data_IF_495636825109
#
_entry.id   IF_495636825109
#
_cell.length_a   1.000
_cell.length_b   1.000
_cell.length_c   1.000
_cell.angle_alpha   90.00
_cell.angle_beta   90.00
_cell.angle_gamma   90.00
#
_symmetry.space_group_name_H-M   'P 1'
#
loop_
_entity.id
_entity.type
_entity.pdbx_description
1 polymer ?
#
# COMPACT_ATOMS: atom_id res chain seq x y z
N UNK A 1 -12.30 47.73 7.27
CA UNK A 1 -11.44 46.68 7.02
C UNK A 1 -11.63 45.18 7.60
N UNK A 2 -12.72 44.90 7.16
CA UNK A 2 -12.59 43.57 7.93
C UNK A 2 -13.13 42.68 6.51
N UNK A 3 -13.46 42.94 5.66
CA UNK A 3 -14.22 42.53 4.46
C UNK A 3 -13.12 41.12 3.72
N UNK A 4 -11.77 41.33 3.53
CA UNK A 4 -10.86 40.85 3.33
C UNK A 4 -10.59 39.21 3.76
N UNK A 5 -10.99 38.86 4.99
CA UNK A 5 -10.16 38.18 5.91
C UNK A 5 -11.07 36.60 5.77
N UNK A 6 -12.20 36.47 5.01
CA UNK A 6 -13.17 35.73 5.29
C UNK A 6 -13.29 34.41 3.92
N UNK A 7 -12.26 35.29 2.80
CA UNK A 7 -12.73 34.25 1.72
C UNK A 7 -11.80 33.03 1.10
N UNK A 8 -11.00 32.59 2.40
CA UNK A 8 -10.17 31.23 2.20
C UNK A 8 -10.54 30.27 2.91
N UNK A 9 -11.12 30.98 3.89
CA UNK A 9 -11.88 29.57 4.94
C UNK A 9 -13.47 29.91 4.97
N UNK A 10 -14.08 30.75 4.03
CA UNK A 10 -15.52 30.56 3.41
C UNK A 10 -14.85 29.47 1.86
N UNK A 11 -14.27 29.40 1.62
CA UNK A 11 -14.26 28.71 0.28
C UNK A 11 -13.31 27.41 0.32
N UNK A 12 -12.90 26.85 1.59
CA UNK A 12 -12.81 25.70 2.24
C UNK A 12 -14.22 24.85 2.55
N UNK A 13 -15.16 26.01 3.11
CA UNK A 13 -16.13 25.05 3.65
C UNK A 13 -17.10 25.48 2.73
N UNK A 14 -16.87 25.78 1.59
CA UNK A 14 -17.88 25.49 0.54
C UNK A 14 -17.09 24.15 -0.18
N UNK A 15 -16.15 24.40 -0.50
CA UNK A 15 -15.54 22.90 -0.96
C UNK A 15 -15.60 21.89 0.35
N UNK A 16 -15.57 21.76 1.53
CA UNK A 16 -15.88 20.63 2.24
C UNK A 16 -17.62 20.65 2.07
N UNK A 17 -18.49 21.66 2.28
CA UNK A 17 -19.85 21.11 1.70
C UNK A 17 -20.33 20.27 0.55
N UNK A 18 -19.27 20.06 -0.37
CA UNK A 18 -19.43 19.81 -1.41
C UNK A 18 -18.61 18.30 -1.49
N UNK A 19 -18.01 17.93 -1.01
CA UNK A 19 -17.60 16.58 -0.61
C UNK A 19 -18.76 15.86 -0.30
N UNK A 20 -18.47 15.05 -1.62
CA UNK A 20 -19.41 13.85 -1.18
C UNK A 20 -18.91 12.70 -0.21
N UNK A 21 -19.71 12.49 1.11
CA UNK A 21 -18.42 11.52 1.67
C UNK A 21 -18.83 9.99 1.68
N UNK A 22 -17.43 9.48 1.62
CA UNK A 22 -17.90 8.21 0.14
C UNK A 22 -18.81 7.26 1.83
N UNK A 23 -19.02 5.88 0.82
CA UNK A 23 -20.34 4.94 1.89
C UNK A 23 -18.97 3.96 2.41
N UNK A 24 -17.86 3.94 1.81
CA UNK A 24 -16.95 2.71 1.79
C UNK A 24 -15.39 3.22 1.47
N UNK A 25 -15.19 3.34 3.28
CA UNK A 25 -13.42 3.25 2.85
C UNK A 25 -12.84 2.76 4.10
N UNK A 26 -11.42 2.65 3.57
CA UNK A 26 -10.31 2.24 4.23
C UNK A 26 -9.26 3.24 4.34
N UNK A 27 -8.42 3.20 5.41
CA UNK A 27 -6.78 3.53 4.93
C UNK A 27 -6.02 2.76 4.97
N UNK A 28 -4.69 3.23 4.01
CA UNK A 28 -3.71 2.25 4.05
C UNK A 28 -2.33 3.38 4.85
N UNK A 29 -1.60 2.74 5.23
CA UNK A 29 -0.49 3.22 5.67
C UNK A 29 0.70 2.54 5.36
N UNK A 30 2.11 2.64 5.00
CA UNK A 30 3.48 2.46 4.68
C UNK A 30 4.19 2.91 5.60
N UNK A 31 5.09 1.96 5.95
CA UNK A 31 6.43 2.54 7.02
C UNK A 31 7.49 2.05 6.00
N UNK A 32 8.65 3.15 5.98
CA UNK A 32 8.98 2.67 5.21
C UNK A 32 10.75 2.54 5.95
N UNK A 33 11.79 1.60 5.21
CA UNK A 33 13.07 1.51 5.93
C UNK A 33 14.14 2.31 5.09
N UNK A 34 15.24 2.74 5.25
CA UNK A 34 16.66 3.22 4.48
C UNK A 34 17.18 2.46 3.64
N UNK A 35 17.39 2.78 2.48
CA UNK A 35 18.26 2.16 1.33
C UNK A 35 19.60 2.49 0.79
N UNK A 36 19.47 3.56 1.60
CA UNK A 36 20.42 4.24 1.22
C UNK A 36 20.64 5.93 2.23
N UNK A 37 21.37 6.44 2.30
CA UNK A 37 21.91 8.02 3.10
C UNK A 37 20.99 9.40 2.99
N UNK A 38 20.51 9.34 1.22
CA UNK A 38 19.67 10.42 0.78
C UNK A 38 18.52 10.39 1.61
N UNK A 39 17.49 11.41 1.34
CA UNK A 39 16.11 11.27 2.16
C UNK A 39 15.56 10.56 1.13
N UNK A 40 15.75 10.40 0.16
CA UNK A 40 14.52 9.65 -0.91
C UNK A 40 14.84 8.09 -0.93
N UNK A 41 16.44 7.89 -0.51
CA UNK A 41 16.70 6.38 -0.85
C UNK A 41 15.74 5.38 0.68
N UNK A 42 14.60 5.43 0.42
CA UNK A 42 13.62 4.26 1.15
C UNK A 42 12.88 3.27 0.26
N UNK A 43 12.41 2.31 0.89
CA UNK A 43 11.75 1.08 0.36
C UNK A 43 10.40 0.84 1.63
N UNK A 44 9.59 0.37 1.13
CA UNK A 44 8.30 -0.34 1.85
C UNK A 44 8.62 -0.93 2.79
N UNK A 45 8.60 -1.60 3.87
CA UNK A 45 8.51 -2.40 5.16
C UNK A 45 7.86 -3.17 5.76
N UNK A 46 6.60 -1.87 5.61
CA UNK A 46 5.15 -2.54 6.38
C UNK A 46 3.88 -2.09 5.89
N UNK A 47 3.06 -2.44 5.68
CA UNK A 47 1.66 -2.56 4.78
C UNK A 47 0.91 -3.16 5.68
N UNK A 48 -0.47 -1.57 6.27
CA UNK A 48 -1.77 -1.67 6.45
C UNK A 48 -2.97 -1.72 5.88
N UNK A 49 -3.92 -2.24 5.80
CA UNK A 49 -4.99 -1.42 5.67
C UNK A 49 -6.13 -1.65 6.55
N UNK A 50 -6.53 -1.00 6.84
CA UNK A 50 -8.02 -0.47 7.99
C UNK A 50 -9.36 -0.32 7.09
N UNK A 51 -10.06 -0.99 8.20
CA UNK A 51 -11.55 -0.74 7.44
C UNK A 51 -11.84 0.94 7.92
N UNK A 52 -13.13 1.05 7.71
CA UNK A 52 -14.18 2.53 8.23
C UNK A 52 -14.18 2.15 10.27
N UNK A 53 -14.44 1.00 10.17
CA UNK A 53 -14.79 0.04 11.63
C UNK A 53 -13.29 0.41 12.41
N UNK A 54 -12.79 1.01 11.75
CA UNK A 54 -11.25 1.01 12.75
C UNK A 54 -10.81 -0.77 13.22
N UNK A 55 -11.10 -1.87 12.23
CA UNK A 55 -10.28 -3.18 12.13
C UNK A 55 -9.26 -3.23 11.20
N UNK A 56 -8.05 -3.88 11.25
CA UNK A 56 -7.22 -4.09 11.09
C UNK A 56 -7.44 -5.17 9.82
N UNK A 57 -7.66 -4.76 8.87
CA UNK A 57 -8.01 -6.22 7.50
C UNK A 57 -6.45 -6.52 7.44
N UNK A 58 -5.66 -5.95 6.90
CA UNK A 58 -3.95 -6.36 6.79
C UNK A 58 -2.85 -6.18 7.69
N UNK A 59 -2.17 -6.72 7.58
CA UNK A 59 -1.01 -5.94 8.51
C UNK A 59 0.59 -6.93 7.92
N UNK A 60 1.13 -6.62 7.11
CA UNK A 60 2.11 -7.22 6.53
C UNK A 60 3.43 -6.36 7.01
N UNK A 61 4.60 -7.36 6.66
CA UNK A 61 6.09 -7.13 6.71
C UNK A 61 6.34 -7.00 5.28
N UNK A 62 6.75 -6.53 4.91
CA UNK A 62 7.62 -6.56 3.51
C UNK A 62 9.26 -6.63 3.40
N UNK A 63 10.37 -7.50 2.70
CA UNK A 63 11.50 -7.55 2.85
C UNK A 63 11.84 -6.37 1.55
N UNK A 64 12.35 -5.44 1.60
CA UNK A 64 13.01 -4.47 1.07
C UNK A 64 13.91 -5.44 -0.31
N UNK A 65 14.02 -5.43 -1.46
CA UNK A 65 15.14 -5.82 -2.44
C UNK A 65 16.60 -5.29 -2.53
N UNK A 66 16.49 -3.86 -1.82
CA UNK A 66 17.71 -3.36 -1.64
C UNK A 66 18.63 -3.79 -0.34
N UNK A 67 19.75 -3.22 -0.25
CA UNK A 67 20.32 -3.79 1.14
C UNK A 67 19.64 -2.72 1.81
N UNK A 68 19.39 -2.78 3.57
CA UNK A 68 18.53 -2.22 4.15
C UNK A 68 19.97 -0.94 4.62
N UNK A 69 20.36 -0.15 4.99
CA UNK A 69 21.74 0.86 5.84
C UNK A 69 20.95 1.14 7.13
N UNK A 70 19.32 1.41 7.24
CA UNK A 70 18.82 1.87 8.57
C UNK A 70 17.26 1.55 8.47
N UNK A 71 16.85 0.83 9.65
CA UNK A 71 15.43 0.64 10.05
C UNK A 71 14.81 1.77 10.36
N UNK A 72 15.02 2.60 10.61
CA UNK A 72 14.76 3.92 11.52
C UNK A 72 13.76 3.37 12.68
N UNK A 73 14.32 2.26 13.33
CA UNK A 73 13.52 1.66 14.69
C UNK A 73 12.44 2.48 15.42
N UNK A 74 13.68 3.84 15.91
CA UNK A 74 12.57 4.69 17.01
C UNK A 74 11.50 5.48 15.97
N UNK A 75 11.79 5.63 14.98
CA UNK A 75 10.30 6.61 14.22
C UNK A 75 9.64 5.13 13.45
N UNK A 76 10.17 4.45 13.20
CA UNK A 76 8.51 2.89 12.27
C UNK A 76 8.64 2.27 13.06
N UNK A 77 9.48 1.46 14.79
CA UNK A 77 9.00 0.31 14.56
C UNK A 77 9.46 -0.61 14.31
N UNK A 78 10.04 -0.54 13.07
CA UNK A 78 10.60 -1.93 12.34
C UNK A 78 11.74 -2.21 13.05
N UNK A 79 12.19 -3.78 13.42
CA UNK A 79 13.74 -4.29 13.20
C UNK A 79 13.73 -5.15 12.10
N UNK A 80 15.05 -5.53 12.20
CA UNK A 80 15.69 -6.57 11.41
C UNK A 80 14.97 -7.68 11.20
N UNK A 81 14.30 -8.56 12.90
CA UNK A 81 13.82 -9.44 13.01
C UNK A 81 12.37 -9.77 12.25
N UNK A 82 11.70 -8.34 12.40
CA UNK A 82 10.67 -8.78 11.68
C UNK A 82 10.67 -8.83 10.21
N UNK A 83 11.83 -8.13 10.18
CA UNK A 83 11.86 -7.86 7.89
C UNK A 83 12.17 -9.44 7.97
N UNK A 84 12.99 -10.01 8.49
CA UNK A 84 13.95 -11.35 7.96
C UNK A 84 12.61 -12.48 8.52
N UNK A 85 12.19 -12.48 9.24
CA UNK A 85 10.97 -13.20 9.42
C UNK A 85 9.58 -13.26 9.20
N UNK A 86 9.13 -12.35 8.48
CA UNK A 86 7.74 -11.87 8.12
C UNK A 86 7.62 -11.40 6.93
N UNK A 87 9.24 -11.01 6.56
CA UNK A 87 8.84 -9.82 5.43
C UNK A 87 8.83 -10.66 3.97
N UNK A 88 7.71 -9.93 3.27
CA UNK A 88 7.36 -11.20 1.60
C UNK A 88 7.71 -10.11 0.35
N UNK A 89 7.89 -10.13 -0.70
CA UNK A 89 8.20 -9.37 -1.84
C UNK A 89 7.26 -8.51 -1.74
N UNK A 90 7.35 -7.19 -2.07
CA UNK A 90 6.46 -5.97 -2.14
C UNK A 90 5.16 -6.39 -3.62
N UNK A 91 6.10 -6.85 -4.65
CA UNK A 91 5.28 -6.86 -5.87
C UNK A 91 5.93 -8.03 -6.58
N UNK A 92 5.30 -8.81 -7.86
CA UNK A 92 5.63 -9.66 -8.55
C UNK A 92 6.35 -9.25 -9.69
N UNK A 93 8.40 -9.72 -9.46
CA UNK A 93 9.05 -9.80 -10.08
C UNK A 93 8.48 -10.43 -11.55
N UNK A 94 8.87 -9.58 -12.80
CA UNK A 94 9.28 -10.60 -13.97
C UNK A 94 9.61 -11.34 -13.49
N UNK A 95 9.25 -12.96 -13.47
CA UNK A 95 9.87 -13.78 -13.91
C UNK A 95 11.85 -13.88 -14.48
N UNK A 96 12.65 -14.28 -13.83
CA UNK A 96 13.81 -14.42 -14.44
C UNK A 96 13.90 -15.06 -15.64
N UNK A 97 14.61 -14.76 -16.41
CA UNK A 97 14.50 -16.11 -17.72
C UNK A 97 15.05 -17.24 -17.78
N UNK A 98 16.01 -17.20 -16.43
CA UNK A 98 16.19 -18.62 -16.03
C UNK A 98 14.95 -19.51 -15.69
N UNK A 99 13.88 -19.31 -15.25
CA UNK A 99 12.77 -19.68 -15.14
C UNK A 99 11.56 -20.21 -16.67
N UNK A 100 12.04 -19.23 -17.86
CA UNK A 100 11.63 -19.72 -19.16
C UNK A 100 11.96 -20.62 -19.99
N UNK A 101 13.41 -21.24 -19.33
CA UNK A 101 14.00 -22.89 -19.56
C UNK A 101 13.50 -23.89 -19.41
N UNK A 102 12.50 -24.05 -18.17
CA UNK A 102 11.99 -24.86 -17.72
C UNK A 102 10.83 -25.49 -18.35
N UNK A 103 9.98 -24.34 -18.66
CA UNK A 103 8.75 -24.18 -19.80
C UNK A 103 8.97 -24.85 -21.19
N UNK A 104 10.15 -24.20 -21.74
CA UNK A 104 10.23 -24.57 -23.20
C UNK A 104 11.48 -26.39 -23.06
N UNK A 105 11.87 -26.54 -21.60
CA UNK A 105 12.42 -27.84 -22.08
C UNK A 105 11.11 -29.42 -21.74
N UNK A 106 10.44 -28.78 -20.63
CA UNK A 106 8.74 -29.07 -20.33
C UNK A 106 8.52 -29.59 -21.60
N UNK A 107 8.47 -28.38 -23.13
CA UNK A 107 7.78 -28.44 -24.16
C UNK A 107 8.65 -29.12 -25.25
N UNK A 108 9.71 -29.13 -24.98
CA UNK A 108 10.55 -29.84 -25.87
C UNK A 108 10.71 -31.35 -25.46
N UNK A 109 9.89 -31.70 -24.17
CA UNK A 109 10.27 -32.97 -23.77
C UNK A 109 8.78 -33.47 -23.97
N UNK A 110 7.87 -32.76 -24.07
CA UNK A 110 6.39 -33.07 -24.60
C UNK A 110 6.21 -33.44 -25.98
N UNK A 111 6.48 -32.67 -26.56
CA UNK A 111 7.39 -32.78 -28.27
C UNK A 111 7.75 -34.45 -28.63
N UNK A 112 8.90 -34.59 -27.87
CA UNK A 112 9.59 -35.17 -28.13
C UNK A 112 9.10 -37.49 -27.67
N UNK A 113 8.19 -36.97 -26.30
CA UNK A 113 7.01 -37.75 -25.62
C UNK A 113 5.80 -37.62 -27.43
N UNK A 114 5.31 -37.15 -27.34
CA UNK A 114 4.31 -37.15 -28.41
C UNK A 114 4.97 -37.61 -29.82
N UNK A 115 6.28 -37.46 -30.46
CA UNK A 115 6.67 -38.03 -31.55
C UNK A 115 6.83 -39.60 -30.99
N UNK A 116 7.20 -40.04 -30.26
CA UNK A 116 7.54 -41.53 -29.75
C UNK A 116 6.15 -41.89 -29.58
N UNK A 117 4.83 -41.52 -29.12
CA UNK A 117 4.20 -42.15 -29.21
C UNK A 117 3.32 -41.74 -30.62
N UNK A 118 3.72 -41.04 -31.47
CA UNK A 118 3.33 -41.18 -32.90
C UNK A 118 4.20 -42.19 -33.40
N UNK A 119 5.03 -42.50 -33.64
CA UNK A 119 6.21 -43.46 -34.06
C UNK A 119 5.32 -45.02 -33.37
N UNK A 120 5.27 -45.05 -31.90
CA UNK A 120 4.96 -46.51 -31.45
C UNK A 120 3.38 -46.49 -32.07
N UNK A 121 2.36 -45.40 -32.55
CA UNK A 121 1.08 -45.74 -32.83
C UNK A 121 1.41 -45.83 -34.51
N UNK A 122 2.54 -45.44 -34.92
CA UNK A 122 2.91 -45.92 -36.98
C UNK A 122 2.99 -47.39 -36.73
N UNK A 123 4.20 -47.56 -35.93
CA UNK A 123 4.70 -49.24 -35.34
C UNK A 123 3.59 -50.10 -35.55
N UNK A 124 2.66 -49.63 -34.49
CA UNK A 124 1.81 -50.43 -33.85
C UNK A 124 0.41 -50.61 -35.25
N UNK A 125 0.18 -49.88 -36.12
CA UNK A 125 -0.74 -49.15 -37.29
C UNK A 125 -0.02 -50.12 -38.41
N UNK A 126 1.22 -50.38 -38.32
CA UNK A 126 2.12 -51.03 -39.22
C UNK A 126 1.82 -52.94 -39.17
N UNK A 127 2.35 -53.19 -37.41
CA UNK A 127 2.15 -54.18 -36.99
C UNK A 127 0.53 -54.50 -37.35
N UNK A 128 -0.64 -53.60 -37.39
CA UNK A 128 -2.14 -54.45 -37.06
C UNK A 128 -2.15 -53.90 -38.75
N UNK A 129 -1.12 -53.54 -39.45
CA UNK A 129 -1.69 -53.75 -41.02
C UNK A 129 -1.08 -54.90 -41.41
N UNK A 130 -0.04 -55.79 -41.11
CA UNK A 130 1.02 -57.03 -40.81
C UNK A 130 -0.17 -57.80 -40.00
N UNK A 131 -1.19 -57.75 -39.05
CA UNK A 131 -1.74 -58.73 -38.24
C UNK A 131 -2.87 -59.25 -38.33
N UNK A 132 -3.75 -59.14 -39.68
CA UNK A 132 -4.46 -59.86 -40.55
C UNK A 132 -4.09 -60.78 -40.93
N UNK A 133 -2.18 -61.27 -40.94
CA UNK A 133 -1.91 -62.00 -41.66
C UNK A 133 -1.39 -63.12 -40.75
N UNK A 134 -1.95 -62.93 -39.22
CA UNK A 134 -1.38 -63.45 -38.07
C UNK A 134 -2.84 -63.98 -37.52
N UNK A 135 -3.71 -63.00 -37.12
CA UNK A 135 -4.72 -63.97 -35.87
C UNK A 135 -5.76 -62.40 -36.18
N UNK A 136 -7.07 -62.84 -35.55
CA UNK A 136 -8.18 -61.52 -35.78
C UNK A 136 -8.00 -61.11 -34.50
N UNK A 137 -8.13 -59.87 -34.24
CA UNK A 137 -8.22 -58.84 -33.30
C UNK A 137 -9.75 -58.79 -32.68
N UNK A 138 -9.86 -58.26 -31.26
CA UNK A 138 -10.98 -57.81 -30.54
C UNK A 138 -11.09 -56.24 -30.11
N UNK A 139 -11.92 -55.82 -29.92
CA UNK A 139 -12.36 -54.26 -29.79
C UNK A 139 -11.95 -53.38 -28.39
N UNK A 140 -12.00 -52.32 -28.37
CA UNK A 140 -11.29 -51.55 -27.88
C UNK A 140 -12.51 -50.38 -26.71
N UNK A 141 -12.29 -50.47 -25.12
CA UNK A 141 -13.11 -50.20 -24.62
C UNK A 141 -12.03 -48.44 -24.19
N UNK A 142 -12.84 -47.59 -23.35
CA UNK A 142 -12.44 -46.19 -23.41
C UNK A 142 -11.93 -45.52 -22.23
N UNK A 143 -10.99 -44.45 -22.25
CA UNK A 143 -10.33 -43.63 -20.95
C UNK A 143 -11.01 -42.40 -20.74
N UNK A 144 -11.53 -42.31 -19.36
CA UNK A 144 -11.59 -40.84 -18.96
C UNK A 144 -10.84 -39.99 -18.58
N UNK A 145 -10.62 -38.51 -18.79
CA UNK A 145 -9.27 -37.52 -18.87
C UNK A 145 -10.36 -36.41 -17.20
N UNK A 146 -9.59 -36.66 -16.70
CA UNK A 146 -9.86 -35.62 -15.43
C UNK A 146 -8.63 -34.43 -15.24
N UNK A 147 -9.50 -33.00 -15.75
CA UNK A 147 -8.47 -31.77 -15.16
C UNK A 147 -8.89 -31.57 -14.03
N UNK A 148 -7.66 -31.04 -13.47
CA UNK A 148 -7.51 -30.58 -11.89
C UNK A 148 -6.80 -28.75 -12.47
N UNK A 149 -7.81 -27.65 -12.06
CA UNK A 149 -7.18 -26.29 -11.92
C UNK A 149 -6.42 -26.00 -10.86
N UNK A 150 -5.27 -25.62 -10.53
CA UNK A 150 -4.61 -25.18 -9.52
C UNK A 150 -4.58 -23.99 -9.44
N UNK A 151 -5.69 -23.19 -8.10
CA UNK A 151 -5.60 -21.83 -7.79
C UNK A 151 -4.16 -21.25 -7.22
N UNK A 152 -3.93 -20.84 -7.72
CA UNK A 152 -2.39 -20.15 -7.15
C UNK A 152 -2.82 -19.19 -6.01
N UNK A 153 -2.34 -19.50 -4.79
CA UNK A 153 -2.56 -18.24 -3.64
C UNK A 153 -1.72 -16.59 -3.94
N UNK A 154 -1.87 -15.90 -3.76
CA UNK A 154 -0.92 -14.60 -4.52
C UNK A 154 -0.04 -14.65 -3.09
N UNK A 155 1.07 -14.51 -3.39
CA UNK A 155 2.71 -14.61 -3.03
C UNK A 155 3.17 -13.16 -2.20
N UNK A 156 2.69 -11.95 -3.11
CA UNK A 156 3.45 -10.99 -2.88
C UNK A 156 2.70 -9.81 -2.00
N UNK A 157 2.83 -8.55 -0.89
CA UNK A 157 2.03 -8.08 -0.59
C UNK A 157 1.17 -7.27 -0.95
N UNK A 158 1.72 -6.81 -2.34
CA UNK A 158 0.90 -5.64 -3.18
C UNK A 158 -0.59 -6.75 -3.49
N UNK A 159 0.02 -7.75 -4.30
CA UNK A 159 -1.23 -8.98 -4.28
C UNK A 159 -2.46 -9.32 -3.60
N UNK A 160 -1.80 -9.19 -2.17
CA UNK A 160 -2.36 -9.71 -1.03
C UNK A 160 -3.32 -8.43 -0.53
N UNK A 161 -3.08 -7.29 -0.35
CA UNK A 161 -3.58 -5.72 -0.30
C UNK A 161 -4.70 -5.50 -1.53
N UNK A 162 -4.46 -6.07 -3.03
CA UNK A 162 -5.36 -5.69 -3.89
C UNK A 162 -6.57 -6.63 -3.42
N UNK A 163 -6.40 -7.89 -3.27
CA UNK A 163 -7.61 -8.85 -2.58
C UNK A 163 -8.72 -8.44 -1.62
N UNK A 164 -8.03 -7.93 -0.75
CA UNK A 164 -8.34 -7.40 0.57
C UNK A 164 -9.17 -5.58 0.30
N UNK A 165 -8.46 -5.15 -0.32
CA UNK A 165 -9.13 -3.93 -0.85
C UNK A 165 -10.25 -3.63 -1.92
N UNK A 166 -11.12 -2.94 -1.53
CA UNK A 166 -12.42 -3.03 -2.43
C UNK A 166 -12.66 -2.06 -4.02
N UNK A 167 -12.83 -2.18 -5.65
CA UNK A 167 -12.12 -1.08 -5.83
C UNK A 167 -13.05 0.05 -5.99
N UNK A 168 -14.11 -0.05 -5.33
CA UNK A 168 -14.89 0.68 -5.19
C UNK A 168 -15.33 1.72 -4.03
N UNK A 169 -14.13 1.48 -2.89
CA UNK A 169 -13.71 2.11 -1.75
C UNK A 169 -12.98 3.30 -2.08
N UNK A 170 -12.84 3.91 -0.95
CA UNK A 170 -12.18 5.40 -0.85
C UNK A 170 -11.12 5.26 0.17
N UNK A 171 -10.00 5.69 -0.10
CA UNK A 171 -8.82 5.67 0.55
C UNK A 171 -8.76 6.81 1.37
N UNK A 172 -8.78 6.86 2.64
CA UNK A 172 -8.55 8.09 3.47
C UNK A 172 -6.80 7.68 4.23
N UNK A 173 -6.65 8.68 4.34
CA UNK A 173 -4.94 9.32 5.07
C UNK A 173 -4.33 10.52 4.87
N UNK A 174 -3.27 10.55 5.98
CA UNK A 174 -2.57 12.06 5.83
C UNK A 174 -1.83 11.61 4.97
N UNK A 175 -1.50 12.77 3.96
CA UNK A 175 -0.69 12.51 2.46
C UNK A 175 -0.75 11.16 1.81
N UNK A 176 -2.21 10.80 1.94
CA UNK A 176 -2.20 9.15 1.14
C UNK A 176 -1.72 8.71 -0.29
N UNK A 177 -1.38 10.10 -0.81
CA UNK A 177 -1.35 9.68 -2.31
C UNK A 177 0.58 9.09 -2.30
N UNK A 178 1.40 9.49 -1.30
CA UNK A 178 2.47 9.03 -1.57
C UNK A 178 2.53 7.34 -1.28
N UNK A 179 1.79 6.89 -0.19
CA UNK A 179 1.01 5.31 -0.26
C UNK A 179 0.89 4.60 -1.17
N UNK A 180 -0.06 5.53 -2.06
CA UNK A 180 -0.67 4.68 -3.24
C UNK A 180 0.42 4.88 -3.94
N UNK A 181 1.15 5.68 -4.21
CA UNK A 181 2.19 5.84 -4.80
C UNK A 181 3.58 4.55 -4.67
N UNK A 182 3.91 4.51 -3.51
CA UNK A 182 4.80 3.26 -3.00
C UNK A 182 4.38 2.27 -3.41
N UNK A 183 3.13 1.94 -3.57
CA UNK A 183 2.86 0.49 -3.17
C UNK A 183 2.23 0.27 -5.27
N UNK A 184 2.04 1.31 -5.94
CA UNK A 184 1.77 1.28 -7.26
C UNK A 184 0.35 1.02 -7.89
N UNK A 185 -0.61 1.31 -6.38
CA UNK A 185 -2.20 1.10 -6.75
C UNK A 185 -2.18 2.52 -7.71
N UNK A 186 -3.80 2.21 -8.67
CA UNK A 186 -4.22 3.17 -9.90
C UNK A 186 -5.68 3.16 -9.26
N UNK A 187 -5.81 4.72 -8.92
CA UNK A 187 -7.36 5.12 -8.95
C UNK A 187 -8.18 4.83 -9.84
N UNK A 188 -8.88 4.49 -9.98
CA UNK A 188 -10.67 4.04 -10.75
C UNK A 188 -9.99 2.46 -10.78
N UNK A 189 -9.30 2.09 -10.78
CA UNK A 189 -8.59 0.62 -10.88
C UNK A 189 -8.44 -0.19 -9.44
N UNK A 190 -7.75 0.07 -8.89
CA UNK A 190 -7.69 -0.64 -7.42
C UNK A 190 -8.32 -0.18 -6.54
N UNK A 191 -8.95 1.20 -6.58
CA UNK A 191 -9.56 1.86 -5.58
C UNK A 191 -10.15 3.02 -6.12
N UNK A 192 -11.19 3.75 -5.21
CA UNK A 192 -12.61 4.45 -6.40
C UNK A 192 -11.53 6.16 -6.05
N UNK A 193 -11.90 5.98 -5.25
CA UNK A 193 -11.15 7.89 -4.66
C UNK A 193 -9.91 8.22 -3.69
N UNK A 194 -9.28 8.79 -3.60
CA UNK A 194 -8.30 9.70 -2.50
C UNK A 194 -9.08 10.49 -1.43
N UNK A 195 -9.23 10.60 0.06
CA UNK A 195 -9.43 11.86 1.20
C UNK A 195 -8.41 11.93 1.74
N UNK A 196 -7.09 12.79 1.41
CA UNK A 196 -6.21 13.11 1.90
C UNK A 196 -6.41 14.07 3.19
N UNK A 197 -6.53 13.64 4.38
CA UNK A 197 -6.53 13.69 5.94
C UNK A 197 -5.73 15.53 5.33
N UNK A 198 -4.45 15.63 5.43
CA UNK A 198 -3.85 16.74 5.41
C UNK A 198 -4.56 18.31 4.92
N UNK A 199 -5.06 17.62 3.06
CA UNK A 199 -6.24 18.72 2.74
C UNK A 199 -7.40 18.90 3.65
N UNK A 200 -7.75 17.76 4.48
CA UNK A 200 -9.09 18.37 4.80
C UNK A 200 -8.77 19.31 6.56
N UNK A 201 -8.15 18.62 7.18
CA UNK A 201 -7.67 19.56 8.53
C UNK A 201 -6.43 20.74 8.37
N UNK A 202 -6.31 21.01 7.16
CA UNK A 202 -5.69 22.28 7.40
C UNK A 202 -6.06 23.63 7.68
N UNK A 203 -5.60 24.61 8.34
CA UNK A 203 -6.36 25.42 8.75
C UNK A 203 -6.11 27.08 8.36
N UNK A 204 -6.88 27.79 7.33
CA UNK A 204 -6.12 29.21 6.83
C UNK A 204 -6.05 30.00 8.63
N UNK A 205 -4.74 30.26 8.42
CA UNK A 205 -3.77 31.26 9.59
C UNK A 205 -3.94 32.58 9.93
N UNK A 206 -4.38 33.49 9.93
CA UNK A 206 -4.74 34.73 9.62
C UNK A 206 -3.45 35.42 9.97
N UNK A 207 -2.58 35.09 11.62
CA UNK A 207 -1.22 35.56 11.14
C UNK A 207 -0.34 35.43 10.68
N UNK A 208 -0.06 34.30 9.59
CA UNK A 208 0.45 34.17 8.72
C UNK A 208 0.34 34.24 7.63
N UNK A 209 -0.75 34.64 7.25
CA UNK A 209 -1.63 34.85 6.14
C UNK A 209 -1.42 33.14 4.75
N UNK A 210 -1.31 32.42 5.77
CA UNK A 210 -0.96 31.05 5.01
C UNK A 210 -1.97 29.80 5.70
N UNK A 211 -2.15 28.44 4.59
CA UNK A 211 -2.40 26.95 5.21
C UNK A 211 -1.58 27.19 5.97
N UNK A 212 -2.01 26.42 7.53
CA UNK A 212 -1.78 25.91 8.63
C UNK A 212 -2.23 24.42 8.26
N UNK A 213 -0.57 23.62 7.62
CA UNK A 213 -0.93 22.13 7.80
C UNK A 213 -0.48 21.43 8.77
N UNK A 214 -0.98 20.58 8.95
CA UNK A 214 -0.83 20.00 10.69
C UNK A 214 -0.23 18.45 10.89
N UNK A 215 0.67 17.63 11.33
CA UNK A 215 0.59 16.30 11.02
C UNK A 215 -0.88 15.73 11.74
N UNK A 216 -0.39 14.12 11.29
CA UNK A 216 -1.86 13.42 11.91
C UNK A 216 -1.31 13.25 13.10
N UNK A 217 -0.44 13.08 14.00
CA UNK A 217 -0.05 12.96 15.45
C UNK A 217 -0.84 14.13 15.92
N UNK A 218 -0.25 15.31 15.35
CA UNK A 218 -0.37 16.83 15.84
C UNK A 218 -2.62 16.78 16.13
N UNK A 219 -3.11 16.64 15.00
CA UNK A 219 -4.49 16.06 14.77
C UNK A 219 -4.99 14.86 15.80
N UNK A 220 -4.36 14.01 15.90
CA UNK A 220 -4.87 13.31 16.94
C UNK A 220 -4.71 13.43 18.17
N UNK A 221 -3.47 13.74 18.75
CA UNK A 221 -3.43 14.86 20.12
C UNK A 221 -4.19 15.09 20.56
N UNK A 222 -4.59 16.19 19.59
CA UNK A 222 -5.24 17.66 20.10
C UNK A 222 -6.99 17.66 19.81
N UNK A 223 -7.45 16.69 18.45
CA UNK A 223 -8.81 16.59 18.78
C UNK A 223 -9.14 15.01 19.24
N UNK A 224 -8.15 13.87 19.59
CA UNK A 224 -8.86 12.79 19.77
C UNK A 224 -8.70 12.49 21.32
N UNK A 225 -7.46 12.96 21.82
CA UNK A 225 -6.69 13.07 23.18
C UNK A 225 -5.75 11.43 23.01
N UNK A 226 -5.31 11.33 21.64
CA UNK A 226 -4.58 10.01 21.43
C UNK A 226 -3.57 10.01 21.92
N UNK A 227 -2.59 9.54 22.58
CA UNK A 227 -1.23 9.59 23.40
C UNK A 227 -0.61 9.33 22.10
N UNK A 228 0.80 10.17 21.19
CA UNK A 228 1.57 10.02 20.24
C UNK A 228 2.73 10.42 20.76
N UNK A 229 3.02 10.66 22.36
CA UNK A 229 4.60 10.63 22.80
C UNK A 229 5.06 9.79 23.44
N UNK A 230 4.63 8.53 23.85
CA UNK A 230 4.63 7.23 24.09
C UNK A 230 4.66 6.58 23.33
N UNK A 231 4.12 6.77 21.73
CA UNK A 231 4.01 5.43 20.93
C UNK A 231 5.20 5.39 19.63
N UNK A 232 6.09 4.58 19.39
CA UNK A 232 6.25 4.83 18.23
C UNK A 232 5.55 4.32 16.62
N UNK A 233 5.69 5.10 15.77
CA UNK A 233 4.94 4.49 14.49
C UNK A 233 5.06 3.27 14.19
N UNK A 234 3.50 3.11 13.57
CA UNK A 234 3.26 1.41 12.76
C UNK A 234 2.15 1.81 12.23
N UNK A 235 2.62 1.20 10.78
CA UNK A 235 1.42 1.40 10.07
C UNK A 235 0.19 1.20 10.45
N UNK A 236 -0.53 0.13 10.91
CA UNK A 236 -1.45 -0.41 11.33
C UNK A 236 -1.95 0.63 12.39
N UNK A 237 -1.46 1.27 13.34
CA UNK A 237 -1.46 2.25 14.40
C UNK A 237 -2.10 3.92 13.18
N UNK A 238 -1.16 4.14 12.60
CA UNK A 238 -1.54 5.18 11.77
C UNK A 238 -2.63 4.99 10.50
N UNK A 239 -2.56 3.89 9.86
CA UNK A 239 -3.99 3.95 9.61
C UNK A 239 -5.50 3.76 10.16
N UNK A 240 -5.41 3.09 11.81
CA UNK A 240 -6.38 3.29 13.03
C UNK A 240 -6.88 4.64 12.35
N UNK A 241 -6.01 5.21 13.10
CA UNK A 241 -5.64 7.08 13.49
C UNK A 241 -5.92 7.40 12.14
N UNK A 242 -6.21 7.61 11.11
CA UNK A 242 -6.75 7.96 10.04
C UNK A 242 -8.00 7.88 9.89
N UNK A 243 -8.65 6.65 10.06
CA UNK A 243 -10.11 6.25 10.10
C UNK A 243 -10.84 6.65 10.92
N UNK A 244 -10.46 7.24 12.05
CA UNK A 244 -10.64 7.76 13.89
C UNK A 244 -10.70 9.33 13.50
N UNK A 245 -9.83 10.18 12.51
CA UNK A 245 -10.01 10.90 12.29
C UNK A 245 -10.98 11.70 10.97
N UNK A 246 -11.35 10.74 10.13
CA UNK A 246 -12.58 10.98 9.27
C UNK A 246 -13.52 11.03 10.20
N UNK A 247 -13.37 9.50 10.52
CA UNK A 247 -14.63 9.47 11.18
C UNK A 247 -15.46 11.01 12.56
N UNK A 248 -13.84 11.02 13.33
CA UNK A 248 -14.48 12.68 13.74
C UNK A 248 -14.99 13.48 13.00
N UNK A 249 -14.26 13.89 12.17
CA UNK A 249 -14.39 14.74 10.91
C UNK A 249 -16.07 15.44 10.57
N UNK A 250 -16.57 13.54 10.04
CA UNK A 250 -17.66 13.58 10.24
C UNK A 250 -18.76 13.68 10.69
N UNK A 251 -18.46 13.28 11.88
CA UNK A 251 -19.74 13.39 13.05
C UNK A 251 -19.50 15.10 13.22
N UNK A 252 -18.46 15.76 13.49
CA UNK A 252 -18.64 17.29 13.45
C UNK A 252 -19.31 18.12 11.73
N UNK A 253 -19.21 17.62 10.91
CA UNK A 253 -20.41 17.82 10.22
C UNK A 253 -21.63 18.38 10.15
N UNK A 254 -22.26 17.81 10.96
CA UNK A 254 -23.46 18.04 12.18
C UNK A 254 -24.20 19.09 12.71
N UNK A 255 -22.85 19.88 13.12
CA UNK A 255 -22.39 21.04 13.98
C UNK A 255 -21.65 21.98 13.47
N UNK A 256 -22.00 22.90 12.38
CA UNK A 256 -20.76 23.95 11.90
C UNK A 256 -20.23 24.45 12.86
N UNK A 257 -20.45 24.78 14.51
CA UNK A 257 -19.50 25.40 15.33
C UNK A 257 -18.85 24.51 15.83
N UNK A 258 -18.93 23.22 15.69
CA UNK A 258 -18.11 22.31 16.43
C UNK A 258 -16.90 21.95 15.06
N UNK A 259 -16.98 22.15 14.10
CA UNK A 259 -15.74 21.99 13.18
C UNK A 259 -14.99 23.46 13.23
N UNK A 260 -15.58 24.13 13.49
CA UNK A 260 -14.35 25.68 13.70
C UNK A 260 -14.11 25.88 15.48
N UNK A 261 -14.57 24.87 16.18
CA UNK A 261 -13.61 25.07 18.08
C UNK A 261 -13.11 24.25 17.33
N UNK A 262 -13.09 22.70 16.85
CA UNK A 262 -11.82 22.13 16.23
C UNK A 262 -10.25 22.37 15.49
N UNK A 263 -11.00 23.51 14.71
CA UNK A 263 -10.40 24.16 13.73
C UNK A 263 -9.37 24.96 14.71
N UNK A 264 -9.92 25.87 15.79
CA UNK A 264 -9.48 26.51 16.52
C UNK A 264 -8.30 26.22 17.60
N UNK A 265 -8.44 25.08 18.14
CA UNK A 265 -7.79 24.04 19.06
C UNK A 265 -6.84 23.70 18.51
N UNK A 266 -6.79 23.48 16.48
CA UNK A 266 -5.26 22.75 16.09
C UNK A 266 -4.58 24.13 16.11
N UNK A 267 -5.17 25.01 15.74
CA UNK A 267 -4.26 26.88 15.73
C UNK A 267 -3.75 27.09 17.02
N UNK A 268 -4.42 26.73 18.15
CA UNK A 268 -4.30 27.21 19.24
C UNK A 268 -3.14 26.56 20.06
N UNK A 269 -2.77 25.12 19.28
CA UNK A 269 -2.45 23.80 20.35
C UNK A 269 -0.87 24.26 19.85
N UNK A 270 -0.25 23.87 20.76
CA UNK A 270 1.27 24.07 20.38
C UNK A 270 2.06 23.13 19.99
N UNK A 271 2.95 23.81 18.43
CA UNK A 271 3.31 22.88 17.44
C UNK A 271 4.38 21.62 17.88
N UNK A 272 3.68 20.23 17.38
CA UNK A 272 4.35 19.72 17.95
C UNK A 272 6.20 19.31 16.76
N UNK A 273 7.20 18.51 17.57
CA UNK A 273 8.58 18.45 16.71
C UNK A 273 8.68 17.38 16.32
N UNK A 274 8.32 16.85 14.81
CA UNK A 274 8.59 16.19 14.10
C UNK A 274 9.56 15.22 14.24
N UNK A 275 9.77 13.68 14.10
CA UNK A 275 11.06 13.13 14.09
C UNK A 275 12.19 13.81 13.48
N UNK A 276 11.93 14.11 12.24
CA UNK A 276 12.83 14.62 10.91
C UNK A 276 13.06 16.49 11.41
N UNK A 277 12.85 16.80 12.31
CA UNK A 277 13.00 18.30 13.09
C UNK A 277 13.97 18.07 14.15
N UNK A 278 13.89 16.81 15.32
CA UNK A 278 14.19 16.18 16.74
C UNK A 278 16.04 15.72 15.82
N UNK A 279 15.89 15.21 14.58
CA UNK A 279 17.09 14.02 14.21
C UNK A 279 17.09 14.81 12.98
N UNK A 280 17.60 15.65 12.32
CA UNK A 280 17.86 15.75 10.74
C UNK A 280 18.35 14.92 10.28
N UNK A 281 19.86 14.42 10.74
CA UNK A 281 20.17 12.89 9.80
C UNK A 281 19.81 12.36 11.48
N UNK A 282 19.75 10.62 11.10
CA UNK A 282 19.37 9.63 12.12
C UNK A 282 20.31 8.37 11.39
N UNK A 283 21.00 7.46 12.21
CA UNK A 283 21.94 6.13 11.65
C UNK A 283 22.66 7.02 10.25
N UNK A 284 22.88 7.74 10.17
CA UNK A 284 23.59 8.16 8.85
C UNK A 284 22.95 8.39 7.18
N UNK A 285 21.27 8.65 7.89
CA UNK A 285 20.41 8.57 6.86
C UNK A 285 20.02 10.08 7.25
N UNK A 286 19.81 10.87 6.38
CA UNK A 286 19.12 11.97 5.74
C UNK A 286 17.62 12.21 6.20
N UNK A 287 17.26 12.58 7.02
CA UNK A 287 15.60 12.93 7.32
C UNK A 287 14.61 13.69 6.62
N UNK A 288 15.20 14.24 5.32
CA UNK A 288 14.36 15.09 4.21
C UNK A 288 13.87 16.58 4.91
N UNK A 289 14.13 16.93 6.10
CA UNK A 289 13.38 18.46 6.69
C UNK A 289 14.35 19.68 6.05
N UNK A 290 13.44 19.93 5.18
CA UNK A 290 13.67 21.14 3.80
C UNK A 290 14.87 22.12 4.77
N UNK A 291 14.65 22.58 5.84
CA UNK A 291 15.24 23.76 6.84
C UNK A 291 16.80 22.74 7.23
N UNK A 292 16.84 21.80 6.96
CA UNK A 292 18.27 20.92 7.86
C UNK A 292 18.74 20.46 6.50
N UNK A 293 18.14 19.88 6.04
CA UNK A 293 18.51 18.65 4.93
C UNK A 293 20.25 19.04 4.30
N UNK A 294 21.07 18.16 3.76
CA UNK A 294 22.29 18.27 3.72
C UNK A 294 22.54 17.51 2.64
N UNK A 295 21.94 16.53 2.07
CA UNK A 295 21.93 15.43 1.45
C UNK A 295 22.14 15.62 0.14
N UNK A 296 21.33 16.99 -0.50
CA UNK A 296 22.02 17.14 -2.03
C UNK A 296 20.50 16.50 -3.36
N UNK A 297 19.71 15.62 -2.42
CA UNK A 297 18.78 15.20 -3.46
C UNK A 297 17.35 15.84 -3.54
N UNK A 298 16.77 15.85 -4.57
CA UNK A 298 15.69 16.56 -4.72
C UNK A 298 14.76 16.90 -3.59
N UNK A 299 13.84 17.53 -3.57
CA UNK A 299 12.37 17.56 -2.69
C UNK A 299 11.24 17.01 -4.13
N UNK A 300 10.91 15.72 -4.07
CA UNK A 300 9.55 15.57 -4.90
C UNK A 300 8.30 16.10 -3.92
N UNK A 301 7.49 16.98 -4.46
CA UNK A 301 6.58 17.48 -4.26
C UNK A 301 5.21 16.48 -4.52
#
# INVERSE_FOLDING_TARGET
MAQQQQFPQQQQQQQQQQLVVPQLYYSIDVECVATGADHNSRAVAQIALVDQYEQVVLNLYVKPEAAVVSYLTDLTGITRDLVERFGRPLAEQPACPKLLLLPLLLLLLLLLLLLLLLLLLLLLLLLLLLLPLLLPLPPPLPLLLIRARFLRRPSTAVALLKNCLPPQAALVGQNILMDVQWLGLRESVDFASCVDLAGLFRVWNPRYNSWSVFSQDHCAKHLLGWDVDNTAHDAAGDAVKSIRLFNYWQQLQSDPDAWQRAQQELLAAPPSSSFAKRHPSYEGVCMGNRRTCTCGAPFFS
#
